data_IF_422063975167
#
_entry.id   IF_422063975167
#
_cell.length_a   1.000
_cell.length_b   1.000
_cell.length_c   1.000
_cell.angle_alpha   90.00
_cell.angle_beta   90.00
_cell.angle_gamma   90.00
#
_symmetry.space_group_name_H-M   'P 1'
#
loop_
_entity.id
_entity.type
_entity.pdbx_description
1 polymer ?
#
# COMPACT_ATOMS: atom_id res chain seq x y z
N UNK A 1 71.79 36.69 42.62
CA UNK A 1 72.56 37.58 42.33
C UNK A 1 71.89 37.77 40.58
N UNK A 2 70.80 38.54 40.40
CA UNK A 2 69.88 38.64 39.07
C UNK A 2 69.36 37.29 38.57
N UNK A 3 67.66 37.47 38.37
CA UNK A 3 66.71 38.64 38.18
C UNK A 3 67.03 39.09 36.64
N UNK A 4 66.38 38.06 35.94
CA UNK A 4 64.99 38.98 35.16
C UNK A 4 63.82 37.85 34.69
N UNK A 5 62.67 38.54 34.57
CA UNK A 5 61.63 37.76 34.42
C UNK A 5 60.94 38.08 33.24
N UNK A 6 59.62 37.83 32.21
CA UNK A 6 59.02 38.27 31.21
C UNK A 6 58.77 37.63 30.02
N UNK A 7 58.10 36.60 28.94
CA UNK A 7 56.71 37.63 29.22
C UNK A 7 55.79 36.33 29.28
N UNK A 8 54.88 36.11 29.98
CA UNK A 8 53.96 35.00 29.10
C UNK A 8 52.24 35.90 28.97
N UNK A 9 51.37 36.30 28.25
CA UNK A 9 50.14 35.16 28.25
C UNK A 9 49.43 34.76 26.76
N UNK A 10 49.24 33.59 27.24
CA UNK A 10 47.68 32.95 26.56
C UNK A 10 47.55 31.65 26.53
N UNK A 11 46.72 31.18 27.80
CA UNK A 11 45.68 29.58 27.57
C UNK A 11 44.51 30.79 27.05
N UNK A 12 43.85 29.63 26.36
CA UNK A 12 43.27 28.03 26.85
C UNK A 12 43.02 26.99 26.21
N UNK A 13 43.17 25.57 26.79
CA UNK A 13 41.96 24.59 27.32
C UNK A 13 41.34 24.56 26.09
N UNK A 14 41.13 22.73 26.21
CA UNK A 14 39.91 21.72 25.52
C UNK A 14 40.29 20.87 24.10
N UNK A 15 40.69 19.81 24.48
CA UNK A 15 38.91 19.34 24.27
C UNK A 15 39.41 17.76 24.28
N UNK A 16 39.33 17.12 25.44
CA UNK A 16 38.00 16.18 25.91
C UNK A 16 37.79 15.16 24.18
N UNK A 17 38.20 14.02 24.49
CA UNK A 17 37.42 13.00 25.02
C UNK A 17 36.09 12.70 24.23
N UNK A 18 36.34 12.03 23.13
CA UNK A 18 35.53 11.78 22.61
C UNK A 18 34.27 10.77 23.43
N UNK A 19 33.28 11.99 24.21
CA UNK A 19 32.16 10.80 24.60
C UNK A 19 31.66 10.10 23.84
N UNK A 20 31.13 8.72 24.20
CA UNK A 20 30.41 8.22 23.16
C UNK A 20 28.57 8.31 24.07
N UNK A 21 28.29 8.91 24.25
CA UNK A 21 27.21 9.86 24.73
C UNK A 21 26.24 10.79 24.17
N UNK A 22 25.72 10.16 22.89
CA UNK A 22 24.66 11.75 22.23
C UNK A 22 24.30 10.87 21.82
N UNK A 23 24.02 9.58 21.53
CA UNK A 23 22.78 9.05 20.42
C UNK A 23 21.36 9.40 21.64
N UNK A 24 20.38 10.27 21.38
CA UNK A 24 19.08 10.45 22.09
C UNK A 24 18.54 8.66 21.43
N UNK A 25 17.75 8.26 22.05
CA UNK A 25 17.17 7.06 22.10
C UNK A 25 16.05 7.52 20.81
N UNK A 26 16.31 6.75 20.09
CA UNK A 26 14.98 7.66 18.89
C UNK A 26 13.72 6.70 19.44
N UNK A 27 12.85 7.62 19.51
CA UNK A 27 11.75 7.44 20.47
C UNK A 27 10.56 5.98 19.71
N UNK A 28 10.53 5.46 20.59
CA UNK A 28 10.43 4.01 20.05
C UNK A 28 8.84 4.43 20.20
N UNK A 29 8.15 4.24 18.82
CA UNK A 29 6.66 4.45 18.71
C UNK A 29 5.97 2.77 19.41
N UNK A 30 5.17 2.70 20.29
CA UNK A 30 3.79 1.70 20.32
C UNK A 30 3.64 0.77 19.35
N UNK A 31 3.45 -0.21 19.64
CA UNK A 31 3.41 -1.66 18.42
C UNK A 31 1.48 -1.20 17.83
N UNK A 32 0.62 -0.94 18.89
CA UNK A 32 -0.37 -0.25 18.37
C UNK A 32 -0.40 0.67 17.50
N UNK A 33 0.29 1.93 17.80
CA UNK A 33 0.45 2.64 16.80
C UNK A 33 1.19 2.87 15.30
N UNK A 34 1.96 1.82 15.65
CA UNK A 34 2.57 1.22 14.13
C UNK A 34 1.71 1.12 13.49
N UNK A 35 0.80 -0.23 14.17
CA UNK A 35 -0.09 -0.97 13.28
C UNK A 35 -1.74 0.01 12.77
N UNK A 36 -2.04 1.05 13.59
CA UNK A 36 -2.65 2.11 13.21
C UNK A 36 -2.31 2.96 11.97
N UNK A 37 -0.54 3.37 11.84
CA UNK A 37 0.02 3.99 10.95
C UNK A 37 -0.21 3.34 9.37
N UNK A 38 0.19 2.23 9.86
CA UNK A 38 0.20 1.18 8.46
C UNK A 38 -0.72 0.64 8.21
N UNK A 39 -2.04 0.59 9.01
CA UNK A 39 -3.74 0.26 8.40
C UNK A 39 -3.92 1.31 7.43
N UNK A 40 -3.78 2.55 7.55
CA UNK A 40 -4.42 3.90 7.00
C UNK A 40 -3.57 3.58 5.05
N UNK A 41 -2.44 3.34 5.41
CA UNK A 41 -1.48 3.61 3.95
C UNK A 41 -2.45 2.59 3.09
N UNK A 42 -1.74 2.93 1.77
CA UNK A 42 -2.55 2.60 0.30
C UNK A 42 -1.69 1.48 0.28
N UNK A 43 -3.02 0.56 -0.42
CA UNK A 43 -1.88 -0.89 -0.93
C UNK A 43 -0.26 -0.88 -1.23
N UNK A 44 -0.80 0.09 -2.48
CA UNK A 44 0.71 -0.02 -3.20
C UNK A 44 2.04 0.42 -1.86
N UNK A 45 2.00 1.28 -1.14
CA UNK A 45 2.98 1.79 0.01
C UNK A 45 2.75 0.81 0.83
N UNK A 46 2.05 -1.18 0.97
CA UNK A 46 2.06 -1.67 1.91
C UNK A 46 2.81 -2.73 1.40
N UNK A 47 2.52 -2.79 -0.17
CA UNK A 47 3.68 -3.60 -0.67
C UNK A 47 5.24 -3.62 -1.03
N UNK A 48 5.42 -2.09 -0.66
CA UNK A 48 6.63 -1.61 -0.35
C UNK A 48 7.43 -2.17 1.09
N UNK A 49 6.40 -2.05 1.77
CA UNK A 49 6.52 -1.94 3.08
C UNK A 49 7.00 -3.30 3.34
N UNK A 50 6.14 -4.16 2.88
CA UNK A 50 6.61 -5.59 3.10
C UNK A 50 7.81 -6.09 3.01
N UNK A 51 8.98 -5.56 2.37
CA UNK A 51 10.19 -5.43 1.88
C UNK A 51 11.04 -4.99 2.92
N UNK A 52 10.67 -4.26 3.81
CA UNK A 52 11.79 -3.19 4.80
C UNK A 52 12.03 -4.22 5.91
N UNK A 53 10.93 -5.14 6.45
CA UNK A 53 11.94 -6.00 7.55
C UNK A 53 10.94 -7.35 7.90
N UNK A 54 11.15 -8.24 8.25
CA UNK A 54 10.33 -9.32 8.78
C UNK A 54 9.31 -9.03 9.77
N UNK A 55 9.20 -8.26 10.59
CA UNK A 55 8.16 -7.62 11.45
C UNK A 55 7.04 -7.17 10.69
N UNK A 56 7.43 -5.99 9.86
CA UNK A 56 6.42 -6.03 8.82
C UNK A 56 5.59 -6.35 8.13
N UNK A 57 6.83 -7.18 7.64
CA UNK A 57 5.76 -8.44 6.41
C UNK A 57 4.70 -9.28 7.84
N UNK A 58 4.87 -9.56 8.66
CA UNK A 58 4.64 -10.19 9.31
C UNK A 58 3.27 -9.80 9.90
N UNK A 59 3.27 -8.29 10.41
CA UNK A 59 2.23 -7.62 10.60
C UNK A 59 1.65 -7.12 8.83
N UNK A 60 1.70 -7.04 8.31
CA UNK A 60 0.91 -6.60 7.10
C UNK A 60 0.61 -8.01 6.57
N UNK A 61 1.21 -8.97 6.55
CA UNK A 61 0.15 -10.31 6.00
C UNK A 61 -0.84 -11.02 7.47
N UNK A 62 -0.99 -10.28 8.57
CA UNK A 62 -2.21 -10.95 9.88
C UNK A 62 -3.18 -10.57 9.05
N UNK A 63 -4.25 -11.86 9.74
CA UNK A 63 -5.75 -11.14 9.49
C UNK A 63 -6.20 -10.59 9.86
N UNK A 64 -5.64 -10.08 11.13
CA UNK A 64 -6.51 -8.80 11.92
C UNK A 64 -6.10 -7.47 11.25
N UNK A 65 -4.66 -7.74 10.77
CA UNK A 65 -4.64 -6.33 9.31
C UNK A 65 -5.61 -6.53 8.12
N UNK A 66 -5.81 -7.38 7.69
CA UNK A 66 -6.07 -7.62 6.37
C UNK A 66 -7.72 -6.55 6.98
N UNK A 67 -8.27 -7.65 7.85
CA UNK A 67 -10.21 -6.82 8.20
C UNK A 67 -9.88 -5.64 8.70
N UNK A 68 -8.65 -4.76 9.20
CA UNK A 68 -9.05 -3.43 9.68
C UNK A 68 -8.38 -2.54 8.70
N UNK A 69 -7.37 -2.68 7.96
CA UNK A 69 -7.02 -2.22 6.44
C UNK A 69 -8.54 -2.36 5.22
N UNK A 70 -9.42 -3.17 5.27
CA UNK A 70 -10.41 -3.57 4.69
C UNK A 70 -12.01 -2.42 5.14
N UNK A 71 -11.87 -2.41 6.49
CA UNK A 71 -12.62 -1.44 7.07
C UNK A 71 -12.48 -0.14 7.20
N UNK A 72 -10.98 0.12 7.02
CA UNK A 72 -10.74 1.43 7.10
C UNK A 72 -10.96 1.60 5.72
N UNK A 73 -10.58 1.19 4.67
CA UNK A 73 -10.80 1.43 3.02
C UNK A 73 -12.52 1.59 2.74
N UNK A 74 -13.25 1.46 3.32
CA UNK A 74 -14.63 1.16 3.01
C UNK A 74 -15.60 2.16 3.59
N UNK A 75 -14.46 2.82 5.02
CA UNK A 75 -15.57 3.74 5.61
C UNK A 75 -14.66 5.15 4.77
N UNK A 76 -13.53 5.31 4.75
CA UNK A 76 -12.59 6.35 4.07
C UNK A 76 -13.90 6.35 2.75
N UNK A 77 -13.93 5.39 1.69
CA UNK A 77 -14.89 5.74 0.41
C UNK A 77 -16.18 5.44 0.42
N UNK A 78 -16.75 5.81 1.78
CA UNK A 78 -18.38 6.52 1.77
C UNK A 78 -18.25 8.34 1.38
N UNK A 79 -17.72 8.82 0.66
CA UNK A 79 -17.49 9.61 -0.60
C UNK A 79 -16.20 9.42 -0.94
N UNK A 80 -15.60 8.55 -1.28
CA UNK A 80 -14.38 8.23 -2.03
C UNK A 80 -14.91 7.79 -3.97
N UNK A 81 -14.29 7.85 -4.65
CA UNK A 81 -14.82 7.12 -6.06
C UNK A 81 -15.34 6.05 -5.98
N UNK A 82 -16.57 5.60 -6.42
CA UNK A 82 -16.91 4.36 -6.76
C UNK A 82 -16.19 3.80 -7.66
N UNK A 83 -15.81 2.71 -7.50
CA UNK A 83 -15.27 1.76 -8.65
C UNK A 83 -15.71 1.03 -9.18
N UNK A 84 -16.23 0.94 -10.33
CA UNK A 84 -16.90 0.23 -11.55
C UNK A 84 -16.05 -0.67 -11.60
N UNK A 85 -16.83 -1.72 -11.67
CA UNK A 85 -16.10 -2.94 -12.63
C UNK A 85 -17.65 -3.45 -13.34
N UNK A 86 -16.81 -4.10 -14.69
CA UNK A 86 -17.68 -4.25 -15.94
C UNK A 86 -16.56 -5.11 -17.04
N UNK A 87 -17.61 -6.11 -17.75
CA UNK A 87 -17.01 -6.79 -18.54
C UNK A 87 -17.70 -6.78 -19.82
N UNK A 88 -16.94 -7.32 -21.23
CA UNK A 88 -17.38 -7.45 -22.36
C UNK A 88 -17.10 -8.80 -23.13
N UNK A 89 -17.85 -9.67 -23.64
CA UNK A 89 -17.55 -10.87 -23.96
C UNK A 89 -17.93 -10.44 -25.59
N UNK A 90 -16.46 -11.20 -26.42
CA UNK A 90 -16.71 -11.43 -28.00
C UNK A 90 -16.25 -12.59 -28.41
N UNK A 91 -16.26 -12.41 -29.85
CA UNK A 91 -16.18 -14.08 -30.41
C UNK A 91 -14.12 -14.19 -30.25
N UNK A 92 -13.54 -13.43 -29.53
CA UNK A 92 -12.29 -13.28 -29.28
C UNK A 92 -12.01 -14.04 -27.96
N UNK A 93 -12.86 -13.65 -27.24
CA UNK A 93 -12.56 -13.65 -25.56
C UNK A 93 -13.51 -12.60 -24.63
N UNK A 94 -13.17 -12.90 -23.61
CA UNK A 94 -13.41 -11.85 -22.45
C UNK A 94 -12.62 -10.70 -22.29
N UNK A 95 -13.19 -9.53 -21.57
CA UNK A 95 -12.45 -8.28 -21.45
C UNK A 95 -12.79 -7.91 -20.09
N UNK A 96 -12.18 -7.70 -19.30
CA UNK A 96 -12.48 -7.20 -17.89
C UNK A 96 -11.83 -5.56 -17.65
N UNK A 97 -13.01 -4.88 -17.12
CA UNK A 97 -12.58 -3.50 -17.23
C UNK A 97 -13.01 -2.88 -15.69
N UNK A 98 -11.99 -2.28 -14.82
CA UNK A 98 -12.82 -1.49 -13.76
C UNK A 98 -12.03 -0.04 -14.72
N UNK A 99 -13.06 1.05 -13.71
CA UNK A 99 -12.70 2.44 -13.98
C UNK A 99 -12.95 3.03 -12.48
N UNK A 100 -13.01 4.17 -12.28
CA UNK A 100 -13.09 5.09 -11.04
C UNK A 100 -14.66 5.98 -11.79
N UNK A 101 -15.42 5.74 -11.20
CA UNK A 101 -16.96 7.07 -11.54
C UNK A 101 -16.93 8.14 -11.45
N UNK A 102 -15.90 9.04 -10.07
CA UNK A 102 -15.30 10.32 -10.68
C UNK A 102 -14.49 10.41 -12.09
N UNK A 103 -14.03 9.36 -12.58
CA UNK A 103 -13.12 9.75 -13.75
C UNK A 103 -14.32 9.70 -14.76
N UNK A 104 -15.27 8.64 -14.62
CA UNK A 104 -16.30 8.41 -15.80
C UNK A 104 -16.95 9.45 -16.07
N UNK A 105 -17.56 10.36 -14.51
CA UNK A 105 -18.51 11.80 -14.54
C UNK A 105 -17.38 13.37 -15.12
N UNK A 106 -16.12 12.87 -15.00
CA UNK A 106 -15.20 13.87 -15.62
C UNK A 106 -14.47 13.69 -16.58
N UNK A 107 -14.42 12.59 -17.41
CA UNK A 107 -14.21 12.18 -18.57
C UNK A 107 -12.78 11.94 -18.74
N UNK A 108 -12.01 11.44 -17.34
CA UNK A 108 -10.75 11.55 -17.17
C UNK A 108 -10.39 9.87 -17.72
N UNK A 109 -9.34 9.47 -18.64
CA UNK A 109 -9.38 7.82 -19.55
C UNK A 109 -8.87 7.37 -18.51
N UNK A 110 -8.65 7.39 -17.20
CA UNK A 110 -8.38 5.82 -16.33
C UNK A 110 -9.04 4.70 -16.38
N UNK A 111 -9.28 3.70 -17.15
CA UNK A 111 -9.46 2.93 -17.73
C UNK A 111 -8.82 1.82 -17.25
N UNK A 112 -8.22 0.60 -16.52
CA UNK A 112 -7.87 -0.56 -16.29
C UNK A 112 -8.24 -1.27 -16.80
N UNK A 113 -7.51 -2.34 -17.81
CA UNK A 113 -8.40 -3.77 -18.67
C UNK A 113 -7.43 -4.76 -18.05
N UNK A 114 -8.51 -5.54 -18.23
CA UNK A 114 -7.28 -7.45 -17.81
C UNK A 114 -8.33 -8.11 -18.78
N UNK A 115 -7.31 -8.79 -20.23
CA UNK A 115 -7.75 -10.01 -20.97
C UNK A 115 -7.89 -10.67 -20.86
N UNK A 116 -9.12 -11.55 -20.43
CA UNK A 116 -8.96 -13.00 -20.22
C UNK A 116 -9.40 -13.53 -21.44
N UNK A 117 -8.18 -13.81 -22.23
CA UNK A 117 -7.68 -14.93 -23.66
C UNK A 117 -8.89 -16.31 -23.14
N UNK A 118 -9.58 -16.63 -23.81
CA UNK A 118 -10.40 -17.93 -24.11
C UNK A 118 -10.44 -18.02 -25.49
N UNK A 119 -9.56 -19.43 -25.77
CA UNK A 119 -9.50 -19.51 -27.51
C UNK A 119 -11.11 -19.92 -27.96
N UNK A 120 -12.01 -19.94 -27.40
CA UNK A 120 -13.49 -20.57 -27.37
C UNK A 120 -14.55 -19.62 -27.51
N UNK A 121 -15.17 -19.87 -28.51
CA UNK A 121 -16.87 -18.68 -28.32
C UNK A 121 -17.32 -18.83 -26.92
N UNK A 122 -16.96 -17.47 -25.97
CA UNK A 122 -17.37 -17.35 -24.85
C UNK A 122 -18.99 -16.73 -25.23
N UNK A 123 -20.26 -17.37 -25.02
CA UNK A 123 -21.38 -16.52 -24.78
C UNK A 123 -22.08 -16.30 -23.91
N UNK A 124 -21.40 -15.90 -23.15
CA UNK A 124 -22.16 -15.38 -21.39
C UNK A 124 -20.87 -15.13 -20.05
N UNK A 125 -21.15 -13.93 -19.68
CA UNK A 125 -20.17 -13.56 -18.41
C UNK A 125 -21.34 -13.60 -17.47
N UNK A 126 -20.83 -13.62 -16.45
CA UNK A 126 -21.90 -13.92 -15.23
C UNK A 126 -21.32 -13.36 -14.13
N UNK A 127 -21.87 -12.20 -13.36
CA UNK A 127 -21.43 -12.05 -12.24
C UNK A 127 -22.00 -12.64 -11.04
N UNK A 128 -21.37 -13.62 -10.53
CA UNK A 128 -22.03 -14.04 -9.33
C UNK A 128 -22.01 -13.50 -8.27
N UNK A 129 -20.93 -12.41 -7.86
CA UNK A 129 -20.99 -11.36 -6.86
C UNK A 129 -19.69 -10.74 -6.18
N UNK A 130 -19.57 -9.76 -5.28
CA UNK A 130 -18.60 -9.20 -4.91
C UNK A 130 -18.34 -9.47 -3.43
N UNK A 131 -17.41 -9.37 -3.05
CA UNK A 131 -16.67 -9.48 -1.49
C UNK A 131 -15.27 -9.29 -1.13
N UNK A 132 -15.40 -8.01 -0.42
CA UNK A 132 -14.01 -7.12 0.16
C UNK A 132 -13.41 -6.31 -1.10
N UNK A 133 -13.90 -5.97 -2.63
CA UNK A 133 -13.05 -5.69 -3.76
C UNK A 133 -12.99 -7.10 -4.55
N UNK A 134 -12.87 -8.14 -4.27
CA UNK A 134 -12.92 -9.33 -5.27
C UNK A 134 -14.13 -9.79 -5.58
N UNK A 135 -14.09 -10.30 -6.86
CA UNK A 135 -15.29 -10.04 -7.73
C UNK A 135 -15.25 -11.55 -8.29
N UNK A 136 -16.15 -12.30 -8.30
CA UNK A 136 -16.50 -13.48 -8.52
C UNK A 136 -17.54 -13.88 -9.80
N UNK A 137 -17.01 -14.36 -10.87
CA UNK A 137 -17.56 -14.51 -12.61
C UNK A 137 -17.54 -15.64 -12.80
N UNK A 138 -18.26 -15.93 -13.48
CA UNK A 138 -18.30 -17.43 -14.47
C UNK A 138 -18.71 -16.93 -15.41
N UNK A 139 -17.57 -17.69 -16.53
CA UNK A 139 -17.69 -17.97 -18.15
C UNK A 139 -18.23 -18.52 -18.90
N UNK A 140 -18.26 -19.95 -18.30
CA UNK A 140 -18.73 -21.11 -18.48
C UNK A 140 -19.49 -21.59 -17.30
N UNK A 141 -21.03 -22.60 -17.82
CA UNK A 141 -21.35 -23.43 -16.73
C UNK A 141 -20.26 -24.30 -16.01
N UNK A 142 -19.85 -24.35 -14.86
CA UNK A 142 -18.85 -24.86 -14.11
C UNK A 142 -17.26 -24.26 -13.91
N UNK A 143 -17.40 -22.70 -14.66
CA UNK A 143 -15.87 -22.25 -14.63
C UNK A 143 -16.26 -20.51 -13.98
N UNK A 144 -15.24 -20.56 -13.01
CA UNK A 144 -15.25 -19.72 -11.83
C UNK A 144 -13.98 -19.11 -11.71
N UNK A 145 -14.27 -17.74 -11.99
CA UNK A 145 -13.10 -16.74 -12.07
C UNK A 145 -12.87 -16.28 -10.93
N UNK A 146 -11.90 -15.57 -10.05
CA UNK A 146 -11.85 -14.45 -8.93
C UNK A 146 -10.82 -13.84 -9.50
N UNK A 147 -11.63 -12.15 -9.63
CA UNK A 147 -10.93 -11.16 -10.21
C UNK A 147 -10.40 -10.37 -9.52
N UNK A 148 -9.18 -9.82 -8.91
CA UNK A 148 -9.25 -8.62 -8.17
C UNK A 148 -8.97 -7.22 -9.20
N UNK A 149 -9.47 -6.47 -9.20
CA UNK A 149 -9.59 -4.98 -9.68
C UNK A 149 -8.68 -4.10 -9.01
N UNK A 150 -7.82 -4.30 -7.75
CA UNK A 150 -7.13 -3.12 -7.12
C UNK A 150 -5.70 -4.35 -7.38
N UNK A 151 -5.23 -5.44 -7.28
CA UNK A 151 -4.56 -6.08 -7.54
C UNK A 151 -3.35 -5.81 -8.89
N UNK A 152 -4.17 -4.87 -9.98
CA UNK A 152 -3.49 -4.53 -11.10
C UNK A 152 -2.45 -2.92 -11.53
N UNK A 153 -1.15 -3.66 -10.58
CA UNK A 153 -0.19 -2.09 -10.20
C UNK A 153 1.16 -2.84 -10.60
#
# INVERSE_FOLDING_TARGET
>A
MASEEQTNPHLPEGTSGINAQDSMPLPILPQELIFDIISRLSVKSLVQFRCICKSWLSLISSHEFAKTHLKISSEKNRGGPDSLAFGRCTEHGVTLYSCNLDSLMHETKSINAVEIYDDTMVSSLWMIGSINGLICLSVRPNEIFLWNPISIF
#
